data_IF_810184161345
#
_entry.id   IF_810184161345
#
_cell.length_a   1.000
_cell.length_b   1.000
_cell.length_c   1.000
_cell.angle_alpha   90.00
_cell.angle_beta   90.00
_cell.angle_gamma   90.00
#
_symmetry.space_group_name_H-M   'P 1'
#
loop_
_entity.id
_entity.type
_entity.pdbx_description
1 polymer ?
#
# COMPACT_ATOMS: atom_id res chain seq x y z
N UNK A 1 -22.60 27.05 12.93
CA UNK A 1 -23.86 26.69 12.46
C UNK A 1 -23.63 25.30 10.85
N UNK A 2 -22.58 24.50 10.80
CA UNK A 2 -22.79 23.99 9.71
C UNK A 2 -23.29 22.88 9.23
N UNK A 3 -23.98 22.66 8.10
CA UNK A 3 -25.10 22.28 7.14
C UNK A 3 -25.16 20.92 7.64
N UNK A 4 -25.48 20.08 8.27
CA UNK A 4 -25.74 18.72 8.65
C UNK A 4 -25.82 17.81 7.36
N UNK A 5 -25.33 17.27 6.96
CA UNK A 5 -24.87 15.91 5.84
C UNK A 5 -26.42 15.02 5.96
N UNK A 6 -27.23 14.86 4.79
CA UNK A 6 -28.57 14.42 4.93
C UNK A 6 -28.42 12.63 5.21
N UNK A 7 -27.41 12.34 5.36
CA UNK A 7 -26.90 10.61 5.24
C UNK A 7 -26.65 10.55 6.90
N UNK A 8 -26.41 11.81 7.64
CA UNK A 8 -25.79 11.36 9.03
C UNK A 8 -26.60 11.13 9.70
N UNK A 9 -27.85 11.62 9.91
CA UNK A 9 -29.42 11.51 10.91
C UNK A 9 -30.03 9.63 10.31
N UNK A 10 -29.35 9.44 8.93
CA UNK A 10 -30.07 8.08 9.12
C UNK A 10 -29.27 6.85 8.83
N UNK A 11 -27.83 7.08 9.07
CA UNK A 11 -27.09 6.24 9.51
C UNK A 11 -27.02 6.35 11.11
N UNK A 12 -27.61 6.64 11.71
CA UNK A 12 -27.78 7.09 13.40
C UNK A 12 -28.62 5.84 13.81
N UNK A 13 -29.99 5.84 12.87
CA UNK A 13 -31.47 5.25 12.37
C UNK A 13 -30.90 4.23 12.91
N UNK A 14 -29.90 3.65 11.61
CA UNK A 14 -29.58 2.29 10.98
C UNK A 14 -28.70 1.55 12.57
N UNK A 15 -28.21 2.10 13.09
CA UNK A 15 -26.70 1.67 13.95
C UNK A 15 -27.96 1.33 15.01
N UNK A 16 -28.79 2.46 15.33
CA UNK A 16 -29.45 1.97 16.57
C UNK A 16 -30.39 1.20 16.56
N UNK A 17 -30.91 1.02 15.58
CA UNK A 17 -31.97 -0.59 15.10
C UNK A 17 -30.83 -1.98 15.29
N UNK A 18 -29.61 -1.94 14.62
CA UNK A 18 -28.85 -2.82 14.61
C UNK A 18 -28.26 -3.28 16.24
N UNK A 19 -28.22 -2.31 17.15
CA UNK A 19 -28.14 -2.41 18.47
C UNK A 19 -28.75 -3.13 19.36
N UNK A 20 -29.75 -2.30 19.25
CA UNK A 20 -31.39 -2.95 20.01
C UNK A 20 -30.94 -4.28 19.82
N UNK A 21 -31.25 -4.49 18.36
CA UNK A 21 -32.00 -6.02 17.90
C UNK A 21 -30.69 -7.16 18.65
N UNK A 22 -29.47 -6.49 18.60
CA UNK A 22 -28.49 -6.97 19.39
C UNK A 22 -28.57 -7.34 20.94
N UNK A 23 -29.00 -6.10 21.30
CA UNK A 23 -29.66 -5.90 22.84
C UNK A 23 -30.64 -7.13 23.32
N UNK A 24 -31.43 -6.97 22.65
CA UNK A 24 -32.87 -7.23 22.32
C UNK A 24 -32.75 -9.07 22.13
N UNK A 25 -31.59 -9.45 21.51
CA UNK A 25 -31.41 -11.05 21.63
C UNK A 25 -31.36 -11.24 22.65
N UNK A 26 -32.37 -12.16 23.41
CA UNK A 26 -32.02 -12.65 24.46
C UNK A 26 -30.68 -13.87 24.22
N UNK A 27 -29.85 -13.75 26.02
CA UNK A 27 -28.82 -14.52 25.54
C UNK A 27 -29.70 -15.51 26.54
N UNK A 28 -29.35 -16.44 25.15
CA UNK A 28 -29.80 -18.38 25.21
C UNK A 28 -30.42 -18.27 26.91
N UNK A 29 -32.08 -18.81 26.69
CA UNK A 29 -32.62 -18.52 27.90
C UNK A 29 -32.72 -20.32 27.96
N UNK A 30 -32.66 -20.71 29.42
CA UNK A 30 -32.47 -22.16 29.77
C UNK A 30 -31.08 -22.65 29.43
N UNK A 31 -30.58 -22.61 30.80
CA UNK A 31 -29.54 -23.26 31.54
C UNK A 31 -30.54 -23.91 32.08
N UNK A 32 -31.20 -25.53 31.94
CA UNK A 32 -31.30 -26.46 32.61
C UNK A 32 -30.18 -26.59 33.60
N UNK A 33 -29.97 -26.92 34.63
CA UNK A 33 -29.00 -27.13 35.71
C UNK A 33 -28.72 -28.79 35.43
N UNK A 34 -28.02 -29.14 34.21
CA UNK A 34 -27.35 -30.52 33.79
C UNK A 34 -26.35 -30.42 34.47
N UNK A 35 -26.03 -31.11 35.32
CA UNK A 35 -24.66 -31.38 36.19
C UNK A 35 -23.80 -32.09 35.25
N UNK A 36 -23.42 -31.48 33.94
CA UNK A 36 -22.17 -31.68 33.46
C UNK A 36 -21.13 -30.62 33.14
N UNK A 37 -20.00 -30.79 33.47
CA UNK A 37 -18.98 -29.48 33.56
C UNK A 37 -19.01 -28.66 31.61
N UNK A 38 -19.10 -27.57 31.96
CA UNK A 38 -19.29 -27.12 31.06
C UNK A 38 -17.89 -26.82 30.03
N UNK A 39 -18.05 -27.32 29.02
CA UNK A 39 -16.49 -27.32 28.07
C UNK A 39 -15.62 -25.99 28.86
N UNK A 40 -14.61 -26.19 29.11
CA UNK A 40 -13.83 -24.76 29.31
C UNK A 40 -14.04 -24.02 27.61
N UNK A 41 -13.87 -22.98 27.62
CA UNK A 41 -13.66 -21.83 26.72
C UNK A 41 -12.53 -22.48 25.61
N UNK A 42 -11.50 -22.86 26.04
CA UNK A 42 -10.39 -23.79 25.62
C UNK A 42 -11.00 -24.55 24.68
N UNK A 43 -11.75 -25.58 25.34
CA UNK A 43 -12.20 -26.58 24.64
C UNK A 43 -13.75 -26.82 23.65
N UNK A 44 -14.37 -25.54 23.87
CA UNK A 44 -14.91 -24.74 22.93
C UNK A 44 -14.28 -24.25 21.76
N UNK A 45 -13.51 -23.69 21.87
CA UNK A 45 -12.71 -23.30 20.84
C UNK A 45 -12.03 -24.06 19.71
N UNK A 46 -11.32 -24.98 20.59
CA UNK A 46 -10.66 -26.41 19.85
C UNK A 46 -11.46 -27.10 18.95
N UNK A 47 -12.79 -27.25 19.77
CA UNK A 47 -14.21 -27.95 19.07
C UNK A 47 -14.65 -27.11 17.94
N UNK A 48 -14.41 -25.77 17.58
CA UNK A 48 -14.24 -25.05 16.12
C UNK A 48 -13.53 -25.21 15.30
N UNK A 49 -12.33 -25.32 15.78
CA UNK A 49 -11.02 -25.70 14.48
C UNK A 49 -11.10 -27.10 14.24
N UNK A 50 -11.51 -27.83 15.20
CA UNK A 50 -11.63 -29.68 14.88
C UNK A 50 -12.59 -29.74 13.55
N UNK A 51 -13.98 -28.89 14.00
CA UNK A 51 -15.10 -29.60 13.06
C UNK A 51 -15.08 -28.59 11.82
N UNK A 52 -13.79 -27.52 11.37
CA UNK A 52 -13.98 -26.94 10.00
C UNK A 52 -13.75 -28.02 8.81
N UNK A 53 -14.48 -28.33 8.06
CA UNK A 53 -14.85 -29.19 6.79
C UNK A 53 -12.94 -28.67 6.04
N UNK A 54 -12.26 -29.71 5.62
CA UNK A 54 -11.28 -29.95 5.10
C UNK A 54 -10.81 -28.50 4.37
N UNK A 55 -9.93 -27.68 5.32
CA UNK A 55 -9.37 -26.29 4.37
C UNK A 55 -9.49 -25.87 3.37
N UNK A 56 -9.92 -25.15 2.07
CA UNK A 56 -8.77 -24.87 1.09
C UNK A 56 -7.95 -24.16 1.17
N UNK A 57 -6.99 -24.72 0.75
CA UNK A 57 -5.58 -24.40 0.83
C UNK A 57 -5.65 -22.81 0.67
N UNK A 58 -5.04 -22.20 1.87
CA UNK A 58 -5.32 -20.65 2.27
C UNK A 58 -4.02 -19.68 1.10
N UNK A 59 -4.19 -18.87 1.19
CA UNK A 59 -3.44 -17.76 -0.28
C UNK A 59 -2.25 -17.76 0.39
N UNK A 60 -1.53 -18.32 1.06
CA UNK A 60 -0.08 -19.23 2.04
C UNK A 60 0.55 -20.49 2.08
N UNK A 61 -0.65 -21.55 1.50
CA UNK A 61 -0.74 -22.88 1.48
C UNK A 61 0.20 -23.37 0.37
N UNK A 62 0.66 -22.71 -0.20
CA UNK A 62 1.43 -23.46 -1.34
C UNK A 62 2.58 -24.23 -0.96
N UNK A 63 2.36 -25.54 -1.95
CA UNK A 63 3.54 -26.60 -1.60
C UNK A 63 4.49 -25.88 -2.71
N UNK A 64 5.64 -26.11 -2.45
CA UNK A 64 6.90 -25.77 -3.14
C UNK A 64 6.89 -27.01 -4.21
N UNK A 65 6.59 -26.76 -5.57
CA UNK A 65 7.39 -28.12 -6.10
C UNK A 65 8.60 -28.67 -6.03
N UNK A 66 8.34 -29.92 -5.79
CA UNK A 66 9.82 -30.49 -5.31
C UNK A 66 10.53 -30.25 -6.79
N UNK A 67 11.69 -29.55 -6.20
CA UNK A 67 12.79 -29.07 -7.39
C UNK A 67 13.32 -30.57 -8.04
N UNK A 68 12.99 -31.17 -9.43
CA UNK A 68 13.68 -32.37 -9.73
C UNK A 68 15.24 -31.94 -9.10
N UNK A 69 15.60 -32.77 -8.83
CA UNK A 69 17.03 -32.77 -8.08
C UNK A 69 17.82 -34.11 -9.24
N UNK A 70 17.40 -33.64 -10.53
CA UNK A 70 17.89 -34.94 -11.73
C UNK A 70 17.64 -34.33 -12.81
N UNK A 71 17.60 -32.76 -13.13
CA UNK A 71 17.88 -32.59 -14.54
C UNK A 71 18.74 -31.93 -14.69
N UNK A 72 20.42 -32.26 -14.96
CA UNK A 72 21.59 -32.23 -15.16
C UNK A 72 21.17 -31.24 -16.26
N UNK A 73 21.03 -29.92 -16.60
CA UNK A 73 21.14 -28.57 -17.09
C UNK A 73 19.86 -28.15 -17.53
N UNK A 74 19.93 -26.67 -16.89
CA UNK A 74 19.34 -25.89 -17.21
C UNK A 74 17.83 -24.63 -17.07
N UNK A 75 16.89 -25.19 -15.92
CA UNK A 75 16.23 -24.61 -15.49
C UNK A 75 15.76 -23.63 -14.42
N UNK A 76 16.58 -23.59 -14.09
CA UNK A 76 17.22 -22.56 -12.89
C UNK A 76 16.66 -20.94 -13.31
N UNK A 77 16.30 -20.32 -12.86
CA UNK A 77 15.85 -18.31 -13.24
C UNK A 77 17.72 -18.07 -12.64
N UNK A 78 18.01 -17.74 -14.06
CA UNK A 78 19.37 -17.35 -13.69
C UNK A 78 19.10 -15.57 -14.91
N UNK A 79 19.11 -14.54 -13.80
CA UNK A 79 19.01 -13.38 -13.92
C UNK A 79 19.93 -13.24 -14.48
N UNK A 80 19.57 -12.32 -15.44
CA UNK A 80 20.68 -11.20 -16.95
C UNK A 80 21.34 -10.70 -15.70
N UNK A 81 22.51 -10.68 -16.17
CA UNK A 81 23.40 -9.74 -15.39
C UNK A 81 22.54 -8.12 -15.85
N UNK A 82 22.65 -6.84 -14.59
CA UNK A 82 21.84 -6.26 -14.34
C UNK A 82 22.86 -5.16 -15.41
N UNK A 83 22.63 -4.10 -16.30
CA UNK A 83 23.46 -3.26 -17.24
C UNK A 83 24.23 -2.34 -16.14
N UNK A 84 25.47 -2.58 -16.53
CA UNK A 84 26.46 -1.60 -15.25
C UNK A 84 25.20 0.07 -15.22
N UNK A 85 25.41 0.11 -14.43
CA UNK A 85 24.82 1.38 -13.59
C UNK A 85 25.69 2.61 -13.73
N UNK A 86 25.61 3.25 -15.10
CA UNK A 86 25.74 4.22 -15.57
C UNK A 86 25.59 5.12 -14.44
N UNK A 87 26.22 6.78 -14.36
CA UNK A 87 25.40 7.66 -13.80
C UNK A 87 24.85 7.71 -14.74
N UNK A 88 23.18 7.86 -14.16
CA UNK A 88 21.92 8.16 -14.69
C UNK A 88 22.22 9.47 -15.67
N UNK A 89 21.45 9.26 -17.03
CA UNK A 89 21.22 10.46 -17.86
C UNK A 89 21.52 11.39 -17.30
N UNK A 90 22.03 12.42 -18.46
CA UNK A 90 22.77 13.74 -17.21
C UNK A 90 22.02 14.57 -17.37
N UNK A 91 21.22 14.82 -18.76
CA UNK A 91 19.72 15.55 -18.70
C UNK A 91 18.85 15.38 -17.44
N UNK A 92 18.54 14.14 -17.12
CA UNK A 92 17.46 13.94 -15.98
C UNK A 92 18.09 14.66 -14.49
N UNK A 93 19.51 13.78 -14.33
CA UNK A 93 19.99 14.91 -13.47
C UNK A 93 20.16 16.40 -13.23
N UNK A 94 20.37 17.08 -14.14
CA UNK A 94 20.15 18.71 -14.23
C UNK A 94 18.69 18.55 -14.23
N UNK A 95 17.68 17.72 -15.05
CA UNK A 95 16.30 18.46 -14.44
C UNK A 95 15.89 18.27 -13.08
N UNK A 96 16.43 17.19 -12.71
CA UNK A 96 15.90 17.20 -11.31
C UNK A 96 16.98 17.95 -9.95
N UNK A 97 18.15 18.69 -10.61
CA UNK A 97 19.12 19.27 -9.99
C UNK A 97 18.08 21.34 -10.06
N UNK A 98 17.43 20.90 -11.26
CA UNK A 98 16.36 22.19 -11.60
C UNK A 98 15.24 22.56 -10.73
N UNK A 99 14.81 20.89 -10.47
CA UNK A 99 13.46 20.74 -9.92
C UNK A 99 13.32 21.12 -8.58
N UNK A 100 14.36 20.11 -7.79
CA UNK A 100 14.55 20.12 -6.22
C UNK A 100 15.33 21.30 -5.83
N UNK A 101 16.40 21.67 -6.62
CA UNK A 101 16.98 22.40 -6.05
C UNK A 101 16.85 24.27 -6.68
N UNK A 102 15.65 24.43 -7.45
CA UNK A 102 14.77 25.87 -7.53
C UNK A 102 14.31 26.16 -6.02
N UNK A 103 13.76 25.45 -5.18
CA UNK A 103 12.62 25.35 -4.15
C UNK A 103 13.75 25.60 -3.24
N UNK A 104 14.96 25.21 -2.84
CA UNK A 104 15.72 24.76 -2.03
C UNK A 104 16.58 26.75 -2.31
N UNK A 105 16.99 26.76 -3.45
CA UNK A 105 18.05 27.68 -3.46
C UNK A 105 16.89 29.28 -3.35
N UNK A 106 15.68 28.92 -3.79
CA UNK A 106 14.79 30.19 -3.50
C UNK A 106 14.69 29.99 -1.68
N UNK A 107 14.56 29.32 -1.42
CA UNK A 107 14.59 29.22 0.26
C UNK A 107 15.86 29.80 0.75
N UNK A 108 16.76 29.27 0.14
CA UNK A 108 18.43 30.05 0.94
C UNK A 108 18.46 31.09 0.44
N UNK A 109 17.93 32.04 -0.81
CA UNK A 109 17.80 33.62 -0.71
C UNK A 109 17.62 33.77 -0.30
N UNK A 110 15.74 33.54 0.39
CA UNK A 110 15.41 34.47 1.45
C UNK A 110 15.29 34.52 2.82
N UNK A 111 16.52 32.94 2.85
CA UNK A 111 17.00 32.97 4.18
C UNK A 111 18.51 34.23 4.32
N UNK A 112 19.06 33.82 3.76
CA UNK A 112 20.67 34.33 3.22
C UNK A 112 20.77 35.74 2.34
N UNK A 113 20.40 36.15 1.45
CA UNK A 113 20.06 37.30 0.83
C UNK A 113 18.65 37.57 0.73
N UNK A 114 17.78 37.91 0.95
CA UNK A 114 16.68 38.88 0.72
C UNK A 114 16.93 39.86 -0.21
N UNK A 115 17.67 40.53 -0.05
CA UNK A 115 18.10 41.49 -1.33
C UNK A 115 18.61 41.14 -2.85
N UNK A 116 18.76 39.84 -2.87
CA UNK A 116 18.87 39.12 -4.49
C UNK A 116 17.90 39.99 -5.20
N UNK A 117 18.94 40.57 -6.66
CA UNK A 117 18.42 40.55 -7.71
C UNK A 117 17.45 40.33 -8.51
N UNK A 118 16.16 40.76 -8.73
CA UNK A 118 14.93 40.36 -9.44
C UNK A 118 15.31 39.43 -10.64
N UNK A 119 16.27 39.91 -11.28
CA UNK A 119 16.90 38.81 -12.63
C UNK A 119 17.38 37.45 -11.89
N UNK A 120 18.32 37.54 -11.25
CA UNK A 120 18.47 36.07 -10.29
C UNK A 120 17.49 35.06 -10.26
N UNK A 121 16.43 36.03 -9.45
CA UNK A 121 15.21 35.34 -8.45
C UNK A 121 14.83 34.33 -9.58
N UNK A 122 14.14 35.41 -11.10
CA UNK A 122 13.21 34.88 -12.15
C UNK A 122 14.34 34.13 -12.99
N UNK A 123 15.80 33.26 -12.73
CA UNK A 123 16.25 32.93 -13.18
C UNK A 123 16.31 31.56 -12.74
N UNK A 124 16.48 31.64 -11.25
CA UNK A 124 16.37 30.35 -10.63
C UNK A 124 14.59 29.95 -10.63
N UNK A 125 13.61 30.81 -10.87
CA UNK A 125 12.39 30.43 -10.66
C UNK A 125 12.01 29.48 -12.63
N UNK A 126 12.94 30.64 -13.65
CA UNK A 126 12.88 29.86 -14.94
C UNK A 126 13.45 28.37 -15.18
N UNK A 127 14.41 28.08 -14.53
CA UNK A 127 14.87 26.45 -13.79
C UNK A 127 14.36 26.17 -13.60
N UNK A 128 13.59 26.51 -12.35
CA UNK A 128 12.71 25.19 -11.84
C UNK A 128 11.63 24.95 -13.06
N UNK A 129 11.05 25.65 -13.61
CA UNK A 129 9.75 25.69 -14.40
C UNK A 129 10.70 24.69 -15.53
N UNK A 130 11.69 24.90 -16.29
CA UNK A 130 12.10 24.06 -17.39
C UNK A 130 12.62 22.88 -16.20
N UNK A 131 13.25 22.20 -15.46
CA UNK A 131 13.20 21.46 -14.93
C UNK A 131 12.07 20.29 -14.48
N UNK A 132 11.05 20.88 -14.40
CA UNK A 132 9.88 20.18 -13.69
C UNK A 132 9.20 19.84 -15.24
N UNK A 133 9.11 21.00 -16.41
CA UNK A 133 8.14 20.35 -17.53
C UNK A 133 9.09 19.32 -18.03
N UNK A 134 10.62 19.20 -17.90
CA UNK A 134 11.44 18.42 -18.99
C UNK A 134 11.17 16.98 -17.89
N UNK A 135 11.16 16.83 -16.74
CA UNK A 135 10.62 15.90 -16.48
C UNK A 135 9.60 15.28 -16.41
N UNK A 136 8.32 15.92 -16.82
CA UNK A 136 6.95 15.39 -17.13
C UNK A 136 7.03 15.34 -19.01
N UNK A 137 7.95 15.67 -19.31
CA UNK A 137 7.64 15.52 -20.79
C UNK A 137 8.47 13.90 -20.76
N UNK A 138 9.83 13.89 -20.14
CA UNK A 138 10.34 12.57 -19.79
C UNK A 138 10.36 11.28 -19.10
N UNK A 139 8.78 11.70 -18.63
CA UNK A 139 8.55 10.19 -18.22
C UNK A 139 7.73 9.00 -18.99
N UNK A 140 8.26 8.06 -18.68
CA UNK A 140 7.91 7.14 -19.95
C UNK A 140 6.67 6.47 -19.36
N UNK A 141 5.85 7.09 -20.79
CA UNK A 141 4.66 6.06 -21.02
C UNK A 141 4.10 4.75 -21.22
N UNK A 142 5.22 4.01 -21.42
CA UNK A 142 4.70 2.94 -21.31
C UNK A 142 4.82 2.25 -20.22
N UNK A 143 4.14 1.40 -19.50
CA UNK A 143 4.36 0.60 -18.31
C UNK A 143 4.22 -0.75 -19.08
N UNK A 144 5.33 -2.00 -19.01
CA UNK A 144 5.19 -2.94 -19.33
C UNK A 144 4.01 -3.96 -18.39
N UNK A 145 3.30 -4.38 -19.50
CA UNK A 145 1.79 -4.90 -19.16
C UNK A 145 2.07 -6.37 -19.00
N UNK A 146 3.25 -7.09 -19.11
CA UNK A 146 3.32 -8.43 -19.68
C UNK A 146 4.38 -8.85 -18.23
N UNK A 147 5.08 -7.67 -17.73
CA UNK A 147 5.68 -8.14 -16.54
C UNK A 147 4.86 -7.94 -15.12
N UNK A 148 3.93 -8.77 -15.20
CA UNK A 148 2.77 -9.12 -13.30
C UNK A 148 4.07 -9.55 -12.92
N UNK A 149 4.55 -8.87 -11.90
CA UNK A 149 5.39 -9.34 -11.05
C UNK A 149 5.07 -10.67 -9.98
N UNK A 150 4.50 -11.17 -10.35
CA UNK A 150 4.11 -12.48 -9.79
C UNK A 150 3.87 -13.34 -10.81
N UNK A 151 4.80 -14.41 -11.17
CA UNK A 151 4.42 -15.65 -11.71
C UNK A 151 4.45 -16.49 -10.57
N UNK A 152 3.41 -17.15 -10.09
CA UNK A 152 3.53 -18.08 -8.73
C UNK A 152 3.45 -19.80 -9.30
#
# INVERSE_FOLDING_TARGET
MTPREPNESTDDAVWRDLVARLESTPGNPETEEFDDPEPSDRDRVEAIFRNQPLRPAGPRDYEEPEDDEGSDGGAGYEPPEPPPLGMGDPLVVLAWLGAAGGPVLLLLFAMFWRDAPTAVTLGVLAGFLAGVVFLVLRLPRQRDYDDDGAEV
#
